data_IF_212322585061
#
_entry.id   IF_212322585061
#
_cell.length_a   1.000
_cell.length_b   1.000
_cell.length_c   1.000
_cell.angle_alpha   90.00
_cell.angle_beta   90.00
_cell.angle_gamma   90.00
#
_symmetry.space_group_name_H-M   'P 1'
#
loop_
_entity.id
_entity.type
_entity.pdbx_description
1 polymer ?
#
# COMPACT_ATOMS: atom_id res chain seq x y z
N UNK A 1 -7.43 -7.06 -1.95
CA UNK A 1 -6.27 -6.05 -2.61
C UNK A 1 -5.86 -5.79 -1.22
N UNK A 2 -4.70 -6.22 -0.66
CA UNK A 2 -4.50 -5.80 0.22
C UNK A 2 -3.09 -4.59 0.37
N UNK A 3 -2.95 -3.71 1.40
CA UNK A 3 -1.96 -2.71 1.63
C UNK A 3 -1.70 -2.74 2.80
N UNK A 4 -0.08 -2.69 2.29
CA UNK A 4 1.05 -2.54 3.50
C UNK A 4 1.45 -0.92 3.87
N UNK A 5 0.79 0.12 5.24
CA UNK A 5 1.21 1.10 5.13
C UNK A 5 2.33 1.27 6.37
N UNK A 6 2.68 2.39 5.79
CA UNK A 6 4.28 2.95 7.03
C UNK A 6 3.69 3.72 8.26
N UNK A 7 4.76 3.84 9.01
CA UNK A 7 4.71 4.50 10.15
C UNK A 7 4.64 5.97 9.84
N UNK A 8 3.48 6.71 10.14
CA UNK A 8 3.21 7.87 11.04
C UNK A 8 1.70 8.10 10.97
N UNK A 9 1.13 8.40 12.18
CA UNK A 9 -0.64 8.11 12.67
C UNK A 9 -1.38 9.24 12.43
N UNK A 10 -0.91 10.62 11.92
CA UNK A 10 -1.91 11.37 11.53
C UNK A 10 -2.37 11.72 9.60
N UNK A 11 -1.44 11.21 8.96
CA UNK A 11 -1.21 10.46 7.50
C UNK A 11 -2.49 9.54 7.36
N UNK A 12 -2.41 8.24 7.84
CA UNK A 12 -2.82 7.49 7.97
C UNK A 12 -4.20 7.46 8.13
N UNK A 13 -4.88 8.12 8.59
CA UNK A 13 -6.57 8.52 9.03
C UNK A 13 -7.17 8.68 7.47
N UNK A 14 -6.66 10.35 6.60
CA UNK A 14 -6.99 10.65 5.52
C UNK A 14 -6.85 9.52 4.24
N UNK A 15 -5.69 8.45 4.42
CA UNK A 15 -5.57 7.37 3.63
C UNK A 15 -6.36 6.56 3.78
N UNK A 16 -6.82 5.81 5.16
CA UNK A 16 -7.70 4.47 4.80
C UNK A 16 -9.39 5.15 4.21
N UNK A 17 -9.80 6.39 3.99
CA UNK A 17 -10.66 6.93 3.19
C UNK A 17 -10.86 6.73 1.69
N UNK A 18 -9.24 7.02 0.91
CA UNK A 18 -8.78 6.58 -0.75
C UNK A 18 -8.58 5.26 -0.57
N UNK A 19 -7.80 4.45 0.03
CA UNK A 19 -7.68 3.25 0.68
C UNK A 19 -9.15 2.49 0.16
N UNK A 20 -10.51 2.83 1.42
CA UNK A 20 -11.87 2.21 0.74
C UNK A 20 -12.19 2.59 -0.52
N UNK A 21 -12.48 3.56 -0.72
CA UNK A 21 -13.01 3.99 -2.38
C UNK A 21 -12.27 3.71 -3.32
N UNK A 22 -11.06 3.07 -3.42
CA UNK A 22 -10.13 2.19 -4.34
C UNK A 22 -10.48 0.70 -3.98
N UNK A 23 -11.44 0.14 -3.10
CA UNK A 23 -11.63 -0.84 -3.09
C UNK A 23 -10.72 -1.66 -2.52
N UNK A 24 -9.56 -1.17 -1.59
CA UNK A 24 -8.90 -2.09 -0.62
C UNK A 24 -9.60 -2.65 0.28
N UNK A 25 -9.54 -4.10 0.33
CA UNK A 25 -9.69 -5.29 1.25
C UNK A 25 -9.72 -5.16 2.73
N UNK A 26 -8.40 -4.40 2.83
CA UNK A 26 -7.86 -4.53 4.42
C UNK A 26 -6.47 -4.04 4.00
N UNK A 27 -5.57 -3.54 5.30
CA UNK A 27 -4.48 -2.89 5.35
C UNK A 27 -3.43 -3.49 6.75
N UNK A 28 -2.62 -3.83 6.53
CA UNK A 28 -2.03 -4.65 7.30
C UNK A 28 -0.51 -3.78 7.75
N UNK A 29 -0.47 -3.53 9.20
CA UNK A 29 0.10 -2.18 10.21
C UNK A 29 1.12 -2.91 11.34
N UNK A 30 2.20 -2.61 11.28
CA UNK A 30 2.62 -2.50 12.41
C UNK A 30 2.28 -2.56 13.38
N UNK A 31 2.30 -3.04 14.68
CA UNK A 31 1.86 -2.73 15.98
C UNK A 31 1.68 -1.83 16.71
N UNK A 32 3.03 -1.27 15.98
CA UNK A 32 3.40 0.52 16.67
C UNK A 32 2.53 1.40 16.61
N UNK A 33 1.94 1.11 15.23
CA UNK A 33 0.93 2.16 15.36
C UNK A 33 -0.91 1.64 14.83
N UNK A 34 -0.81 1.02 15.74
CA UNK A 34 -2.04 0.59 15.65
C UNK A 34 -3.22 1.94 15.93
N UNK A 35 -4.14 2.14 15.18
CA UNK A 35 -4.92 3.05 15.42
C UNK A 35 -6.25 2.89 16.46
N UNK A 36 -6.01 3.34 17.92
CA UNK A 36 -7.10 3.64 18.32
C UNK A 36 -7.89 4.21 18.21
N UNK A 37 -9.29 3.59 18.48
CA UNK A 37 -10.54 4.07 17.82
C UNK A 37 -10.55 5.07 18.30
N UNK A 38 -10.36 6.15 18.12
CA UNK A 38 -10.71 7.90 19.10
C UNK A 38 -11.77 8.24 17.96
N UNK A 39 -13.03 9.36 18.49
CA UNK A 39 -13.63 10.01 17.45
C UNK A 39 -12.82 10.54 16.59
N UNK A 40 -11.62 11.07 16.74
CA UNK A 40 -10.38 11.91 15.47
C UNK A 40 -10.47 10.86 14.49
N UNK A 41 -10.00 9.47 14.47
CA UNK A 41 -9.66 8.95 13.66
C UNK A 41 -11.08 8.54 12.70
N UNK A 42 -12.09 8.29 13.30
CA UNK A 42 -13.27 8.41 12.82
C UNK A 42 -13.91 9.25 12.20
N UNK A 43 -13.83 10.54 12.63
CA UNK A 43 -14.14 11.42 11.69
C UNK A 43 -12.99 12.12 10.74
N UNK A 44 -11.92 11.96 10.68
CA UNK A 44 -10.74 12.32 9.67
C UNK A 44 -11.08 11.11 8.42
N UNK A 45 -11.61 10.09 8.73
CA UNK A 45 -11.90 9.16 7.97
C UNK A 45 -12.93 9.04 7.53
N UNK A 46 -13.83 10.02 7.70
CA UNK A 46 -15.27 9.79 7.42
C UNK A 46 -15.87 8.45 7.57
N UNK A 47 -15.59 7.86 8.34
CA UNK A 47 -16.06 6.36 9.11
C UNK A 47 -15.84 5.28 8.25
N UNK A 48 -14.21 5.63 7.51
CA UNK A 48 -14.26 4.60 6.43
C UNK A 48 -13.00 3.71 7.24
N UNK A 49 -12.34 4.36 8.66
CA UNK A 49 -11.72 3.38 9.37
C UNK A 49 -12.54 1.82 10.14
N UNK A 50 -13.87 2.00 9.97
CA UNK A 50 -14.82 1.35 10.17
C UNK A 50 -14.97 0.00 9.08
N UNK A 51 -15.01 0.24 8.14
CA UNK A 51 -15.11 -0.17 6.83
C UNK A 51 -14.41 -0.93 6.37
N UNK A 52 -12.89 -0.69 6.47
CA UNK A 52 -11.44 -1.35 6.16
C UNK A 52 -10.97 -2.22 6.98
N UNK A 53 -10.96 -3.26 6.95
CA UNK A 53 -10.21 -4.40 7.87
C UNK A 53 -8.68 -3.90 7.94
N UNK A 54 -8.69 -4.08 9.53
CA UNK A 54 -6.98 -3.28 9.63
C UNK A 54 -6.64 -5.19 10.70
N UNK A 55 -5.22 -5.35 10.07
CA UNK A 55 -4.77 -6.02 11.13
C UNK A 55 -3.33 -5.46 11.46
N UNK A 56 -2.88 -5.65 12.44
CA UNK A 56 -1.51 -5.67 13.05
C UNK A 56 -0.82 -6.84 13.10
N UNK A 57 0.67 -6.67 13.10
CA UNK A 57 1.64 -7.54 13.11
C UNK A 57 2.59 -7.29 13.52
N UNK A 58 3.51 -7.44 14.42
CA UNK A 58 4.46 -7.51 14.89
C UNK A 58 5.76 -7.35 13.56
N UNK A 59 5.83 -8.54 12.93
CA UNK A 59 6.44 -8.84 12.05
C UNK A 59 5.96 -8.72 10.71
N UNK A 60 6.30 -7.83 10.03
CA UNK A 60 5.80 -7.77 8.66
C UNK A 60 6.62 -8.12 7.36
N UNK A 61 7.85 -9.02 7.63
CA UNK A 61 8.50 -9.68 6.51
C UNK A 61 7.81 -11.20 6.94
N UNK A 62 7.20 -11.61 8.05
CA UNK A 62 6.71 -12.89 8.04
C UNK A 62 5.30 -12.75 7.46
N UNK A 63 4.59 -11.25 8.07
CA UNK A 63 3.02 -11.70 7.06
C UNK A 63 3.24 -12.02 5.53
N UNK A 64 4.32 -10.94 5.00
CA UNK A 64 4.67 -11.49 3.38
C UNK A 64 4.72 -12.54 2.91
N UNK A 65 5.79 -13.23 4.36
CA UNK A 65 6.43 -14.99 3.52
C UNK A 65 4.85 -15.18 3.61
N UNK A 66 3.87 -15.36 4.68
CA UNK A 66 2.76 -16.01 4.30
C UNK A 66 1.52 -15.55 3.97
N UNK A 67 1.56 -14.43 3.45
CA UNK A 67 1.05 -14.12 1.87
C UNK A 67 1.07 -14.34 0.77
N UNK A 68 2.67 -14.72 0.90
CA UNK A 68 3.25 -14.93 -0.55
C UNK A 68 2.63 -16.58 -0.60
N UNK A 69 3.04 -17.20 0.33
CA UNK A 69 2.66 -18.88 0.82
C UNK A 69 1.24 -19.17 -0.04
N UNK A 70 0.36 -18.12 0.66
CA UNK A 70 -0.96 -18.18 0.12
C UNK A 70 -1.08 -17.79 -1.36
N UNK A 71 -0.35 -17.55 -2.06
CA UNK A 71 -0.74 -17.14 -3.76
C UNK A 71 -0.58 -15.90 -4.10
N UNK A 72 -0.43 -14.55 -2.79
CA UNK A 72 -0.21 -13.50 -3.53
C UNK A 72 0.67 -12.85 -3.55
N UNK A 73 0.32 -12.11 -5.05
CA UNK A 73 1.30 -11.20 -5.50
C UNK A 73 2.25 -10.32 -4.65
N UNK A 74 3.27 -9.87 -3.96
CA UNK A 74 3.88 -8.84 -3.50
C UNK A 74 4.69 -8.39 -4.15
N UNK A 75 3.71 -6.95 -4.30
CA UNK A 75 4.37 -5.95 -4.94
C UNK A 75 5.25 -4.70 -3.95
N UNK A 76 6.11 -3.96 -3.80
CA UNK A 76 7.04 -3.19 -3.03
C UNK A 76 6.76 -2.25 -4.29
N UNK A 77 6.67 -0.77 -3.15
CA UNK A 77 7.35 0.91 -4.06
C UNK A 77 8.67 1.13 -4.01
N UNK A 78 9.09 1.33 -4.85
CA UNK A 78 10.32 1.63 -4.66
C UNK A 78 10.63 2.99 -5.46
N UNK A 79 11.65 4.11 -5.06
CA UNK A 79 12.55 4.72 -6.16
C UNK A 79 14.07 3.96 -6.18
N UNK A 80 14.06 3.14 -6.76
CA UNK A 80 15.04 2.55 -7.16
C UNK A 80 15.30 2.64 -9.13
N UNK A 81 16.32 1.63 -9.92
CA UNK A 81 15.95 1.90 -10.76
C UNK A 81 15.55 0.63 -11.49
N UNK A 82 15.52 -0.79 -10.91
CA UNK A 82 14.77 -1.74 -10.91
C UNK A 82 12.89 -1.73 -10.82
N UNK A 83 13.00 -0.33 -10.49
CA UNK A 83 11.48 -0.27 -9.72
C UNK A 83 10.66 0.20 -11.47
N UNK A 84 9.74 -0.81 -11.89
CA UNK A 84 8.86 -0.61 -13.20
C UNK A 84 8.16 0.58 -13.10
N UNK A 85 7.67 1.00 -13.69
CA UNK A 85 6.60 2.03 -13.90
C UNK A 85 5.15 1.67 -13.87
N UNK A 86 4.59 2.45 -12.79
CA UNK A 86 3.32 1.75 -11.98
C UNK A 86 2.42 1.31 -13.43
N UNK A 87 2.41 2.88 -14.44
CA UNK A 87 1.18 2.33 -15.27
C UNK A 87 1.49 1.75 -16.44
N UNK A 88 2.67 0.97 -16.27
CA UNK A 88 2.81 -0.37 -17.49
C UNK A 88 3.39 -1.69 -16.51
N UNK A 89 3.19 -1.61 -14.75
CA UNK A 89 3.39 -2.73 -14.62
C UNK A 89 2.13 -3.54 -14.96
N UNK A 90 2.07 -5.06 -15.03
CA UNK A 90 1.28 -6.10 -15.03
C UNK A 90 1.16 -6.10 -13.33
N UNK A 91 -0.21 -6.43 -12.69
CA UNK A 91 -0.92 -6.88 -11.79
C UNK A 91 -1.51 -8.13 -11.65
N UNK A 92 -1.61 -8.60 -11.00
CA UNK A 92 -2.45 -9.94 -10.61
C UNK A 92 -2.62 -10.01 -9.26
N UNK A 93 -4.09 -10.90 -8.85
CA UNK A 93 -4.91 -10.97 -8.33
C UNK A 93 -4.43 -12.42 -7.88
N UNK A 94 -4.55 -12.65 -6.15
CA UNK A 94 -4.85 -11.78 -5.21
C UNK A 94 -3.36 -10.89 -5.00
N UNK A 95 -3.59 -9.50 -4.96
CA UNK A 95 -2.23 -8.69 -4.53
C UNK A 95 -2.40 -7.69 -3.42
N UNK A 96 -1.06 -8.04 -2.80
CA UNK A 96 -0.33 -7.30 -1.82
C UNK A 96 0.31 -6.02 -2.17
N UNK A 97 -0.10 -4.74 -2.08
CA UNK A 97 0.98 -3.69 -2.09
C UNK A 97 1.64 -3.07 -0.96
N UNK A 98 3.01 -2.80 -1.26
CA UNK A 98 3.99 -2.78 0.36
C UNK A 98 4.24 -1.46 0.14
N UNK A 99 4.57 -0.60 0.75
CA UNK A 99 5.25 1.07 1.20
C UNK A 99 5.93 0.84 1.88
N UNK A 100 7.44 1.81 1.24
CA UNK A 100 8.46 2.06 2.56
C UNK A 100 7.88 3.05 3.75
N UNK A 101 8.44 3.06 4.24
CA UNK A 101 8.53 3.91 5.55
C UNK A 101 9.28 5.60 4.54
N UNK A 102 9.18 6.54 5.21
CA UNK A 102 9.39 7.90 4.87
C UNK A 102 10.72 8.39 4.64
N UNK A 103 11.58 7.88 5.97
CA UNK A 103 12.58 7.78 6.10
C UNK A 103 13.51 6.22 6.29
N UNK A 104 12.77 5.63 6.18
CA UNK A 104 14.20 4.03 5.89
C UNK A 104 13.49 3.26 4.61
N UNK A 105 12.74 3.52 3.96
CA UNK A 105 12.09 2.64 2.93
C UNK A 105 11.37 1.39 3.05
N UNK A 106 11.61 0.48 2.63
CA UNK A 106 11.06 -1.17 2.60
C UNK A 106 12.70 -1.80 3.18
N UNK A 107 12.39 -2.95 3.70
CA UNK A 107 13.73 -3.49 4.31
C UNK A 107 14.15 -4.44 3.12
N UNK A 108 15.37 -4.91 3.26
CA UNK A 108 16.14 -5.49 1.94
C UNK A 108 15.01 -6.86 1.91
N UNK A 109 14.61 -7.48 3.08
CA UNK A 109 14.30 -8.83 3.50
C UNK A 109 12.80 -8.64 2.68
N UNK A 110 12.32 -7.82 2.44
CA UNK A 110 11.14 -7.39 2.43
C UNK A 110 10.86 -7.12 0.51
N UNK A 111 11.84 -6.30 0.00
CA UNK A 111 12.11 -6.52 -1.27
C UNK A 111 12.55 -7.73 -2.26
N UNK A 112 13.40 -8.88 -1.34
CA UNK A 112 13.77 -9.79 -1.53
C UNK A 112 12.25 -11.06 -2.00
N UNK A 113 11.19 -10.74 -0.82
CA UNK A 113 10.47 -11.46 -0.61
C UNK A 113 9.06 -10.93 -2.01
N UNK A 114 9.50 -9.61 -2.78
CA UNK A 114 8.94 -9.09 -3.80
C UNK A 114 8.94 -9.79 -4.93
N UNK A 115 7.43 -9.47 -5.53
CA UNK A 115 7.55 -10.29 -6.67
C UNK A 115 7.79 -9.19 -8.05
N UNK A 116 8.22 -7.85 -7.21
CA UNK A 116 7.98 -6.77 -8.34
C UNK A 116 8.48 -5.82 -7.95
N UNK A 117 9.04 -4.75 -8.13
CA UNK A 117 8.82 -3.24 -7.46
C UNK A 117 8.44 -2.16 -8.28
N UNK A 118 7.21 -1.13 -8.08
CA UNK A 118 6.77 -0.53 -8.77
C UNK A 118 7.29 1.22 -8.54
N UNK A 119 6.99 2.36 -9.44
CA UNK A 119 7.22 3.45 -8.55
C UNK A 119 6.37 4.69 -9.78
N UNK A 120 5.66 5.65 -9.37
CA UNK A 120 5.29 6.79 -9.95
C UNK A 120 6.21 7.53 -10.86
N UNK A 121 6.24 6.80 -11.95
CA UNK A 121 6.92 7.97 -12.95
C UNK A 121 6.08 9.33 -13.30
N UNK A 122 7.22 10.41 -12.54
CA UNK A 122 7.34 11.61 -12.96
C UNK A 122 7.19 12.53 -14.43
N UNK A 123 6.35 12.99 -14.63
CA UNK A 123 6.60 13.71 -16.30
C UNK A 123 7.47 14.96 -16.96
N UNK A 124 7.55 15.27 -15.35
CA UNK A 124 8.78 16.24 -14.89
C UNK A 124 9.66 15.96 -13.93
N UNK A 125 11.12 16.47 -14.32
CA UNK A 125 12.17 16.13 -13.28
C UNK A 125 12.38 17.08 -11.96
N UNK A 126 11.83 16.34 -11.24
CA UNK A 126 11.81 17.17 -10.08
C UNK A 126 12.21 16.21 -8.87
N UNK A 127 12.97 16.94 -8.07
CA UNK A 127 14.20 16.56 -7.05
C UNK A 127 13.17 16.17 -5.45
N UNK A 128 11.84 16.33 -5.44
CA UNK A 128 11.32 15.68 -4.32
C UNK A 128 10.12 14.48 -4.58
N UNK A 129 9.85 14.25 -3.66
CA UNK A 129 8.92 12.94 -3.89
C UNK A 129 7.30 13.13 -3.49
N UNK A 130 6.47 12.59 -4.04
CA UNK A 130 5.18 12.81 -3.54
C UNK A 130 4.72 12.50 -2.20
N UNK A 131 4.08 13.59 -1.42
CA UNK A 131 3.47 12.96 -0.05
C UNK A 131 3.24 11.32 0.06
N UNK A 132 3.46 10.53 0.96
CA UNK A 132 2.92 9.76 1.40
C UNK A 132 1.65 9.06 0.89
N UNK A 133 0.63 9.93 1.54
CA UNK A 133 -0.84 9.59 1.28
C UNK A 133 -1.11 10.11 -0.36
N UNK A 134 -0.53 10.63 -0.72
CA UNK A 134 -1.13 11.40 -2.24
C UNK A 134 -0.25 9.79 -3.29
N UNK A 135 0.81 9.50 -2.85
CA UNK A 135 1.56 8.40 -3.96
C UNK A 135 0.67 7.13 -3.83
N UNK A 136 1.04 7.26 -2.04
CA UNK A 136 -0.64 5.70 -1.88
C UNK A 136 -1.93 5.94 -2.41
N UNK A 137 -2.53 6.66 -2.80
CA UNK A 137 -3.55 7.05 -2.88
C UNK A 137 -3.98 6.84 -4.59
N UNK A 138 -2.86 7.76 -5.23
CA UNK A 138 -2.54 7.01 -6.87
C UNK A 138 -2.50 6.05 -7.22
N UNK A 139 -1.38 5.05 -6.55
CA UNK A 139 -1.17 3.45 -6.47
C UNK A 139 -2.00 2.94 -6.21
N UNK A 140 -2.85 2.95 -5.27
CA UNK A 140 -4.24 2.19 -5.12
C UNK A 140 -5.64 2.27 -6.44
N UNK A 141 -5.69 3.26 -6.90
CA UNK A 141 -6.78 3.47 -7.78
C UNK A 141 -6.28 2.87 -9.02
N UNK A 142 -5.16 3.18 -9.23
CA UNK A 142 -4.21 2.79 -10.35
C UNK A 142 -4.19 1.00 -10.75
N UNK A 143 -3.80 0.32 -9.07
CA UNK A 143 -4.44 -1.15 -8.87
C UNK A 143 -5.54 -1.45 -9.37
N UNK A 144 -6.44 -1.18 -8.68
CA UNK A 144 -7.66 -1.15 -8.41
C UNK A 144 -8.40 -1.09 -9.84
N UNK A 145 -8.24 -0.05 -10.60
CA UNK A 145 -8.14 -0.19 -12.57
C UNK A 145 -7.70 -1.48 -13.39
N UNK A 146 -6.33 -1.57 -12.75
CA UNK A 146 -5.74 -2.69 -13.60
C UNK A 146 -6.36 -4.03 -13.13
N UNK A 147 -7.14 -4.03 -12.31
CA UNK A 147 -7.23 -5.51 -11.65
C UNK A 147 -8.42 -5.66 -12.18
N UNK A 148 -9.36 -4.24 -12.30
CA UNK A 148 -10.70 -4.68 -12.75
C UNK A 148 -11.18 -4.76 -14.54
N UNK A 149 -9.86 -4.56 -15.12
CA UNK A 149 -9.70 -4.27 -16.39
C UNK A 149 -9.75 -6.32 -17.04
N UNK A 150 -8.75 -7.06 -15.76
CA UNK A 150 -8.42 -8.38 -16.28
C UNK A 150 -10.04 -9.12 -16.13
N UNK A 151 -11.40 -8.13 -15.66
CA UNK A 151 -12.35 -9.36 -14.50
C UNK A 151 -13.37 -9.13 -16.21
N UNK A 152 -13.54 -7.98 -17.15
CA UNK A 152 -13.86 -8.05 -18.20
C UNK A 152 -13.48 -8.76 -19.41
N UNK A 153 -12.72 -9.69 -19.35
CA UNK A 153 -12.53 -10.91 -20.60
C UNK A 153 -12.85 -11.65 -20.52
#
# INVERSE_FOLDING_TARGET
MLFRLCKHGFYQKKLLRSLYAAGVDAVILPERNFFTASDTVIRSSEGASELIKACCVSDLAEACRKLRANGYTIVSTAKNSKAKDLYRAKLSKPLCVVFGGEKRGISSEILELSHSCIKIKYPRDCHYSLPACSAVSIIAFECAKKLESFNKR
#
